data_IF_308104413538
#
_entry.id   IF_308104413538
#
_cell.length_a   1.000
_cell.length_b   1.000
_cell.length_c   1.000
_cell.angle_alpha   90.00
_cell.angle_beta   90.00
_cell.angle_gamma   90.00
#
_symmetry.space_group_name_H-M   'P 1'
#
loop_
_entity.id
_entity.type
_entity.pdbx_description
1 polymer ?
#
# COMPACT_ATOMS: atom_id res chain seq x y z
N UNK A 1 26.39 -8.85 -20.53
CA UNK A 1 25.00 -9.30 -19.82
C UNK A 1 25.15 -9.12 -18.76
N UNK A 2 24.02 -8.25 -18.16
CA UNK A 2 23.74 -7.98 -16.73
C UNK A 2 22.20 -7.31 -17.10
N UNK A 3 21.54 -7.63 -17.93
CA UNK A 3 20.22 -7.23 -17.83
C UNK A 3 19.02 -7.91 -17.66
N UNK A 4 19.57 -9.76 -17.37
CA UNK A 4 18.95 -10.25 -16.70
C UNK A 4 18.41 -10.33 -15.11
N UNK A 5 19.33 -9.46 -14.71
CA UNK A 5 19.21 -9.50 -13.10
C UNK A 5 18.19 -8.16 -12.72
N UNK A 6 17.99 -7.23 -13.59
CA UNK A 6 17.16 -5.54 -13.28
C UNK A 6 16.14 -6.35 -13.83
N UNK A 7 15.55 -7.28 -14.90
CA UNK A 7 13.98 -7.68 -15.37
C UNK A 7 13.64 -8.39 -13.87
N UNK A 8 14.42 -9.52 -13.59
CA UNK A 8 13.92 -10.10 -12.00
C UNK A 8 13.66 -9.18 -10.77
N UNK A 9 14.30 -8.78 -10.69
CA UNK A 9 14.08 -7.67 -9.18
C UNK A 9 13.15 -6.73 -9.63
N UNK A 10 12.94 -6.07 -10.32
CA UNK A 10 11.68 -5.71 -11.10
C UNK A 10 10.17 -6.34 -10.64
N UNK A 11 10.39 -7.64 -11.41
CA UNK A 11 9.12 -8.40 -11.90
C UNK A 11 8.42 -9.02 -10.31
N UNK A 12 9.82 -9.07 -9.72
CA UNK A 12 9.39 -9.60 -7.78
C UNK A 12 9.14 -8.81 -7.22
N UNK A 13 9.17 -7.16 -7.60
CA UNK A 13 9.04 -6.45 -6.35
C UNK A 13 7.30 -5.78 -6.73
N UNK A 14 7.16 -5.79 -8.16
CA UNK A 14 5.73 -5.64 -8.85
C UNK A 14 4.60 -6.70 -8.20
N UNK A 15 5.10 -8.11 -8.03
CA UNK A 15 4.18 -9.21 -7.48
C UNK A 15 3.94 -9.29 -6.22
N UNK A 16 5.64 -8.55 -5.56
CA UNK A 16 5.53 -8.49 -4.10
C UNK A 16 4.44 -7.34 -3.65
N UNK A 17 4.57 -5.83 -4.34
CA UNK A 17 3.62 -5.04 -4.26
C UNK A 17 1.96 -4.94 -4.29
N UNK A 18 1.85 -6.09 -5.51
CA UNK A 18 0.58 -6.42 -5.87
C UNK A 18 -0.20 -7.64 -4.43
N UNK A 19 0.79 -8.60 -3.83
CA UNK A 19 0.12 -8.88 -3.07
C UNK A 19 0.03 -8.46 -1.42
N UNK A 20 0.77 -7.90 -1.43
CA UNK A 20 0.99 -6.57 -0.48
C UNK A 20 -0.71 -5.36 -0.45
N UNK A 21 -0.70 -5.54 -1.69
CA UNK A 21 -1.97 -4.40 -2.15
C UNK A 21 -3.33 -5.30 -1.41
N UNK A 22 -2.86 -6.48 -2.18
CA UNK A 22 -4.33 -7.59 -1.85
C UNK A 22 -4.47 -7.92 -0.31
N UNK A 23 -3.38 -7.96 0.06
CA UNK A 23 -3.64 -8.26 1.45
C UNK A 23 -3.37 -6.93 2.24
N UNK A 24 -3.21 -5.90 2.60
CA UNK A 24 -3.67 -4.76 3.15
C UNK A 24 -5.30 -4.89 2.92
N UNK A 25 -5.71 -4.55 1.06
CA UNK A 25 -6.96 -4.34 1.22
C UNK A 25 -7.67 -5.34 1.90
N UNK A 26 -7.62 -6.59 2.13
CA UNK A 26 -8.40 -7.96 2.79
C UNK A 26 -8.33 -7.34 4.18
N UNK A 27 -7.14 -6.79 4.75
CA UNK A 27 -7.20 -6.23 6.21
C UNK A 27 -8.07 -5.41 6.45
N UNK A 28 -7.85 -4.04 5.36
CA UNK A 28 -8.76 -3.31 5.65
C UNK A 28 -10.43 -3.66 5.44
N UNK A 29 -11.08 -4.32 4.94
CA UNK A 29 -11.62 -4.36 4.47
C UNK A 29 -12.67 -5.67 5.93
N UNK A 30 -11.65 -6.47 5.99
CA UNK A 30 -12.34 -7.49 7.21
C UNK A 30 -12.28 -6.76 8.42
N UNK A 31 -11.17 -6.48 8.76
CA UNK A 31 -10.46 -5.67 10.30
C UNK A 31 -11.38 -4.77 10.17
N UNK A 32 -10.77 -3.48 9.64
CA UNK A 32 -11.37 -1.75 9.76
C UNK A 32 -12.48 -1.89 9.24
N UNK A 33 -13.33 -2.51 8.00
CA UNK A 33 -14.70 -1.87 7.32
C UNK A 33 -15.74 -3.17 7.77
N UNK A 34 -15.56 -4.33 9.33
CA UNK A 34 -16.25 -5.29 9.31
C UNK A 34 -16.86 -5.96 8.31
N UNK A 35 -16.12 -5.66 6.80
CA UNK A 35 -17.04 -6.71 5.67
C UNK A 35 -17.89 -5.99 5.29
N UNK A 36 -18.30 -4.48 5.55
CA UNK A 36 -18.84 -3.83 4.74
C UNK A 36 -17.68 -2.29 4.41
N UNK A 37 -18.34 -1.75 3.13
CA UNK A 37 -17.72 -0.64 2.45
C UNK A 37 -18.14 0.70 3.45
N UNK A 38 -17.61 1.65 4.24
CA UNK A 38 -18.11 3.12 4.69
C UNK A 38 -18.67 3.36 3.69
N UNK A 39 -19.87 4.23 4.12
CA UNK A 39 -20.66 5.33 3.48
C UNK A 39 -20.10 6.72 3.69
N UNK A 40 -19.31 7.47 2.41
CA UNK A 40 -18.19 8.34 2.22
C UNK A 40 -19.15 9.38 1.39
N UNK A 41 -19.44 10.58 2.02
CA UNK A 41 -19.53 11.55 1.25
C UNK A 41 -18.26 11.92 -0.01
N UNK A 42 -18.60 12.66 -1.07
CA UNK A 42 -17.97 13.12 -2.06
C UNK A 42 -16.39 13.83 -1.30
N UNK A 43 -16.49 14.94 -0.37
CA UNK A 43 -15.78 15.39 0.24
C UNK A 43 -14.95 14.16 0.56
N UNK A 44 -15.18 13.48 1.86
CA UNK A 44 -14.35 12.03 2.18
C UNK A 44 -14.05 11.26 1.20
N UNK A 45 -14.30 11.27 0.12
CA UNK A 45 -13.38 10.52 -0.80
C UNK A 45 -12.56 10.79 -1.57
N UNK A 46 -12.76 12.27 -1.91
CA UNK A 46 -11.91 13.06 -2.74
C UNK A 46 -10.17 13.47 -1.94
N UNK A 47 -10.69 13.02 -0.18
CA UNK A 47 -9.33 13.34 0.36
C UNK A 47 -8.82 12.32 0.43
N UNK A 48 -9.79 10.82 0.43
CA UNK A 48 -8.98 9.76 0.75
C UNK A 48 -8.23 9.07 -0.19
N UNK A 49 -8.55 9.62 -1.49
CA UNK A 49 -7.95 9.37 -2.66
C UNK A 49 -7.12 10.26 -2.85
N UNK A 50 -7.00 11.46 -2.77
CA UNK A 50 -6.30 12.72 -2.59
C UNK A 50 -4.83 12.21 -1.95
N UNK A 51 -4.99 11.97 -0.87
CA UNK A 51 -4.09 11.40 0.30
C UNK A 51 -3.36 10.30 -0.13
N UNK A 52 -3.77 9.24 -0.37
CA UNK A 52 -3.75 7.93 -0.64
C UNK A 52 -3.00 8.22 -2.01
N UNK A 53 -3.23 8.58 -3.33
CA UNK A 53 -2.58 9.03 -4.14
C UNK A 53 -0.90 9.49 -4.02
N UNK A 54 -1.16 10.72 -2.95
CA UNK A 54 0.66 11.56 -2.74
C UNK A 54 1.15 10.26 -1.60
N UNK A 55 0.47 9.48 -0.79
CA UNK A 55 1.02 8.57 0.04
C UNK A 55 1.70 7.60 -1.06
N UNK A 56 0.87 7.05 -1.91
CA UNK A 56 1.47 6.02 -2.69
C UNK A 56 2.82 6.54 -3.88
N UNK A 57 2.52 7.65 -4.63
CA UNK A 57 3.69 8.15 -5.21
C UNK A 57 5.26 8.69 -3.90
N UNK A 58 4.51 8.95 -2.85
CA UNK A 58 5.85 9.37 -2.04
C UNK A 58 6.38 8.00 -1.39
N UNK A 59 5.81 6.60 -1.47
CA UNK A 59 6.31 5.71 -1.23
C UNK A 59 7.02 5.20 -2.52
N UNK A 60 6.65 5.37 -3.38
CA UNK A 60 7.38 4.73 -4.74
C UNK A 60 8.78 5.89 -4.88
N UNK A 61 8.39 6.73 -4.57
CA UNK A 61 9.87 7.89 -4.48
C UNK A 61 11.05 7.72 -3.66
N UNK A 62 10.32 7.74 -2.56
CA UNK A 62 11.63 7.20 -0.74
C UNK A 62 12.19 6.32 -0.90
N UNK A 63 12.17 5.57 -1.56
CA UNK A 63 13.22 4.33 -2.00
C UNK A 63 12.73 2.32 -1.36
N UNK A 64 11.86 2.74 -1.53
CA UNK A 64 11.03 1.09 -1.60
C UNK A 64 11.39 0.82 -3.13
N UNK A 65 12.53 1.32 -3.84
CA UNK A 65 12.64 0.61 -5.37
C UNK A 65 13.22 -0.41 -4.97
N UNK A 66 13.38 -1.36 -3.99
CA UNK A 66 14.76 -2.84 -3.88
C UNK A 66 13.21 -3.10 -2.82
N UNK A 67 12.05 -3.48 -3.00
CA UNK A 67 11.17 -4.50 -2.14
C UNK A 67 12.19 -5.90 -2.40
N UNK A 68 13.59 -5.87 -1.68
CA UNK A 68 13.90 -7.46 -2.00
C UNK A 68 13.23 -7.97 -0.59
N UNK A 69 12.91 -9.55 -0.85
CA UNK A 69 12.17 -10.30 0.27
C UNK A 69 13.12 -10.30 1.43
N UNK A 70 14.58 -9.89 1.16
CA UNK A 70 15.80 -10.20 2.06
C UNK A 70 15.89 -8.85 2.79
N UNK A 71 15.67 -7.80 2.51
CA UNK A 71 15.73 -6.21 2.99
C UNK A 71 14.70 -6.19 4.16
N UNK A 72 13.70 -6.43 4.31
CA UNK A 72 12.46 -6.15 4.90
C UNK A 72 11.14 -6.61 5.36
N UNK A 73 11.32 -7.83 5.66
CA UNK A 73 9.96 -8.34 5.57
C UNK A 73 8.82 -7.99 5.35
N UNK A 74 8.16 -8.16 4.63
CA UNK A 74 6.58 -7.02 4.30
C UNK A 74 5.68 -7.54 5.54
N UNK A 75 5.46 -8.61 5.65
CA UNK A 75 5.24 -9.05 7.09
C UNK A 75 5.45 -7.84 8.37
N UNK A 76 6.95 -7.06 8.48
CA UNK A 76 7.69 -6.72 9.35
C UNK A 76 6.62 -5.11 9.21
N UNK A 77 6.91 -4.66 7.76
CA UNK A 77 6.01 -2.96 7.93
C UNK A 77 4.77 -2.88 8.15
N UNK A 78 4.07 -4.55 7.80
CA UNK A 78 3.03 -4.58 7.87
C UNK A 78 2.74 -4.52 9.72
N UNK A 79 3.68 -5.56 10.55
CA UNK A 79 3.14 -5.09 11.40
C UNK A 79 3.57 -4.17 12.17
N UNK A 80 4.54 -3.24 12.16
CA UNK A 80 4.80 -2.04 12.45
C UNK A 80 4.01 -1.11 12.13
N UNK A 81 3.33 -0.87 11.14
CA UNK A 81 2.34 -0.27 10.80
C UNK A 81 0.55 -0.17 11.67
N UNK A 82 0.48 -1.61 11.63
CA UNK A 82 -1.09 -2.31 12.52
C UNK A 82 -0.52 -1.82 14.13
N UNK A 83 0.63 -2.59 14.76
CA UNK A 83 1.11 -1.63 15.49
C UNK A 83 0.92 -0.17 15.90
N UNK A 84 1.40 0.81 15.25
CA UNK A 84 1.15 1.83 15.31
C UNK A 84 -0.39 2.18 15.08
N UNK A 85 -0.71 1.60 14.49
CA UNK A 85 -2.56 2.21 14.32
C UNK A 85 -3.23 1.60 15.60
N UNK A 86 -2.87 0.29 16.22
CA UNK A 86 -3.35 -0.53 17.36
C UNK A 86 -3.15 0.46 18.43
N UNK A 87 -1.55 0.90 18.81
CA UNK A 87 -1.16 2.16 20.12
C UNK A 87 -1.79 3.53 20.00
N UNK A 88 -2.23 4.12 18.50
CA UNK A 88 -2.42 5.97 18.69
C UNK A 88 -4.05 5.74 18.58
N UNK A 89 -4.31 4.64 17.80
CA UNK A 89 -6.16 4.82 17.26
C UNK A 89 -6.75 3.54 18.27
N UNK A 90 -6.71 3.45 19.17
CA UNK A 90 -7.47 2.54 19.83
C UNK A 90 -9.16 2.09 19.58
N UNK A 91 -9.70 3.22 19.11
CA UNK A 91 -10.83 3.16 18.22
C UNK A 91 -10.77 2.89 17.37
N UNK A 92 -9.97 2.48 16.46
CA UNK A 92 -10.38 2.25 15.12
C UNK A 92 -9.45 3.93 14.41
N UNK A 93 -9.41 3.33 13.03
CA UNK A 93 -9.02 4.89 12.16
C UNK A 93 -9.86 5.81 11.65
N UNK A 94 -10.07 6.71 11.48
CA UNK A 94 -10.87 7.34 10.38
C UNK A 94 -11.38 6.74 9.59
N UNK A 95 -12.39 6.19 8.90
CA UNK A 95 -12.45 5.82 7.21
C UNK A 95 -11.75 6.33 6.44
N UNK A 96 -11.83 7.59 6.16
CA UNK A 96 -11.17 8.36 5.13
C UNK A 96 -9.51 8.24 5.12
N UNK A 97 -8.91 7.59 6.50
CA UNK A 97 -7.42 7.66 6.60
C UNK A 97 -7.61 6.04 5.52
N UNK A 98 -8.04 4.81 6.10
CA UNK A 98 -8.36 3.64 5.96
C UNK A 98 -8.38 3.57 4.05
N UNK A 99 -9.66 4.77 3.66
CA UNK A 99 -9.22 4.40 2.32
C UNK A 99 -7.80 5.21 1.36
N UNK A 100 -7.58 6.28 2.48
CA UNK A 100 -6.67 6.50 2.08
C UNK A 100 -5.01 5.21 1.50
N UNK A 101 -5.03 4.72 2.46
CA UNK A 101 -3.80 3.25 2.89
C UNK A 101 -4.48 2.54 1.74
N UNK A 102 -6.02 2.04 1.37
CA UNK A 102 -6.12 1.16 0.39
C UNK A 102 -5.95 1.90 -0.99
N UNK A 103 -5.81 3.58 -1.11
CA UNK A 103 -5.19 3.83 -2.91
C UNK A 103 -3.95 4.47 -2.67
N UNK A 104 -3.33 4.20 -1.30
CA UNK A 104 -1.64 4.66 -1.29
C UNK A 104 -1.11 3.23 -1.81
N UNK A 105 -1.35 1.78 -1.13
CA UNK A 105 -0.46 0.73 -1.40
C UNK A 105 -0.81 -0.07 -3.14
N UNK A 106 -2.54 1.12 -3.69
CA UNK A 106 -2.83 -0.03 -5.01
C UNK A 106 -1.49 1.65 -5.93
N UNK A 107 -1.78 2.92 -5.45
CA UNK A 107 -0.92 3.71 -6.22
C UNK A 107 0.48 3.04 -6.01
N UNK A 108 0.99 2.98 -4.99
CA UNK A 108 2.27 2.33 -5.38
C UNK A 108 2.65 1.12 -6.13
N UNK A 109 1.47 0.80 -6.31
CA UNK A 109 1.76 -0.85 -7.05
C UNK A 109 1.97 -0.40 -8.67
N UNK A 110 0.76 0.29 -9.37
CA UNK A 110 0.68 0.77 -10.41
C UNK A 110 1.60 1.71 -11.09
N UNK A 111 2.31 2.51 -10.33
CA UNK A 111 3.60 3.45 -10.43
C UNK A 111 4.64 2.39 -10.53
N UNK A 112 5.02 1.13 -10.03
CA UNK A 112 6.06 -0.10 -10.28
C UNK A 112 5.63 -0.69 -11.38
N UNK A 113 4.28 -1.33 -11.68
CA UNK A 113 3.63 -1.90 -12.58
C UNK A 113 4.05 -0.53 -14.02
N UNK A 114 3.83 0.80 -14.00
CA UNK A 114 3.65 1.37 -15.21
C UNK A 114 5.29 1.78 -15.69
N UNK A 115 6.24 1.83 -14.46
CA UNK A 115 7.66 1.60 -14.95
C UNK A 115 7.89 0.30 -14.99
N UNK A 116 7.75 -0.81 -15.20
CA UNK A 116 7.76 -2.13 -16.73
C UNK A 116 7.53 -2.18 -17.29
N UNK A 117 6.59 -1.12 -17.78
CA UNK A 117 5.67 -1.07 -18.93
C UNK A 117 6.24 -0.16 -20.29
N UNK A 118 7.59 0.74 -19.55
CA UNK A 118 8.10 1.44 -20.31
C UNK A 118 9.39 1.40 -20.75
#
# INVERSE_FOLDING_TARGET
>A
METGNAEGDVSESVSISLLIAVVATGLVYLELWGGSVPAFDAGGIALGVGLGLVAGAAFYYRGTRSTRLDDVPPLAIFLALALIVYVLFPQGLPPVVELAIVVGVWSDTALRAAAKAT
#
